data_IF_173473451786
#
_entry.id   IF_173473451786
#
_cell.length_a   1.000
_cell.length_b   1.000
_cell.length_c   1.000
_cell.angle_alpha   90.00
_cell.angle_beta   90.00
_cell.angle_gamma   90.00
#
_symmetry.space_group_name_H-M   'P 1'
#
loop_
_entity.id
_entity.type
_entity.pdbx_description
1 polymer ?
#
# COMPACT_ATOMS: atom_id res chain seq x y z
N UNK A 1 -5.70 -1.01 -2.36
CA UNK A 1 -5.23 -0.94 -0.90
C UNK A 1 -4.34 -0.26 -0.54
N UNK A 2 -4.72 0.76 0.31
CA UNK A 2 -4.13 1.86 0.85
C UNK A 2 -3.31 1.79 2.20
N UNK A 3 -2.02 1.76 2.44
CA UNK A 3 -1.41 1.94 4.35
C UNK A 3 -0.68 3.43 4.17
N UNK A 4 -1.14 3.58 5.06
CA UNK A 4 -0.70 4.59 6.15
C UNK A 4 -0.18 4.13 7.34
N UNK A 5 1.07 5.13 7.66
CA UNK A 5 1.18 5.15 9.11
C UNK A 5 1.48 6.28 10.20
N UNK A 6 0.52 6.24 10.75
CA UNK A 6 -0.09 7.78 11.22
C UNK A 6 1.17 7.90 12.85
N UNK A 7 1.77 6.86 13.20
CA UNK A 7 2.75 7.58 14.12
C UNK A 7 4.04 6.52 13.73
N UNK A 8 4.87 7.45 14.39
CA UNK A 8 6.45 7.02 14.12
C UNK A 8 6.87 7.47 12.63
N UNK A 9 8.58 6.82 12.73
CA UNK A 9 9.57 7.00 11.71
C UNK A 9 9.17 6.42 10.38
N UNK A 10 8.65 6.99 9.33
CA UNK A 10 8.53 6.74 8.21
C UNK A 10 8.95 5.24 7.92
N UNK A 11 8.26 4.63 7.39
CA UNK A 11 8.27 2.63 7.22
C UNK A 11 8.30 1.97 8.19
N UNK A 12 7.82 2.33 9.19
CA UNK A 12 7.84 2.01 10.14
C UNK A 12 6.08 0.84 10.38
N UNK A 13 6.69 -0.37 10.08
CA UNK A 13 5.34 -1.42 10.30
C UNK A 13 4.65 -1.38 8.76
N UNK A 14 4.94 -0.37 7.51
CA UNK A 14 4.54 -0.56 6.48
C UNK A 14 4.80 -1.57 5.57
N UNK A 15 6.17 -1.79 5.51
CA UNK A 15 6.92 -2.60 4.68
C UNK A 15 6.67 -4.15 5.38
N UNK A 16 6.64 -4.32 6.51
CA UNK A 16 6.55 -5.57 7.13
C UNK A 16 4.91 -6.15 6.68
N UNK A 17 3.66 -5.42 6.89
CA UNK A 17 2.71 -5.37 6.47
C UNK A 17 2.68 -5.86 4.81
N UNK A 18 3.42 -5.30 3.85
CA UNK A 18 3.32 -5.56 2.66
C UNK A 18 4.06 -6.54 2.51
N UNK A 19 5.15 -6.73 2.97
CA UNK A 19 5.61 -8.59 3.50
C UNK A 19 5.49 -9.43 3.70
N UNK A 20 4.09 -9.43 4.49
CA UNK A 20 3.20 -10.35 4.95
C UNK A 20 1.70 -10.30 3.85
N UNK A 21 1.58 -9.43 3.19
CA UNK A 21 0.75 -9.67 2.27
C UNK A 21 1.07 -10.54 1.10
N UNK A 22 2.47 -10.29 0.50
CA UNK A 22 3.46 -10.97 -0.48
C UNK A 22 3.68 -11.86 0.00
N UNK A 23 3.64 -12.50 1.60
CA UNK A 23 3.53 -14.05 1.85
C UNK A 23 2.33 -14.78 1.38
N UNK A 24 1.57 -14.21 1.91
CA UNK A 24 -0.09 -14.95 1.85
C UNK A 24 -0.56 -14.89 -0.20
N UNK A 25 0.48 -14.25 -0.24
CA UNK A 25 0.34 -14.32 -1.88
C UNK A 25 1.24 -15.07 -2.88
N UNK A 26 2.49 -16.01 -1.39
CA UNK A 26 3.46 -16.99 -2.35
C UNK A 26 4.44 -16.23 -3.15
N UNK A 27 4.34 -15.37 -2.60
CA UNK A 27 5.79 -14.08 -4.00
C UNK A 27 6.76 -14.07 -3.12
N UNK A 28 8.07 -14.92 -3.98
CA UNK A 28 9.31 -15.15 -3.61
C UNK A 28 10.14 -14.40 -3.64
N UNK A 29 10.52 -13.01 -4.27
CA UNK A 29 11.00 -12.08 -4.22
C UNK A 29 11.20 -11.33 -3.28
N UNK A 30 11.98 -10.60 -2.44
CA UNK A 30 11.87 -9.89 -1.31
C UNK A 30 11.33 -8.23 -1.70
N UNK A 31 10.54 -8.21 -0.34
CA UNK A 31 9.76 -6.85 -0.87
C UNK A 31 10.31 -5.71 -0.32
N UNK A 32 10.90 -4.59 -1.15
CA UNK A 32 11.45 -3.32 -0.68
C UNK A 32 10.64 -2.31 -0.56
N UNK A 33 10.65 -1.12 0.35
CA UNK A 33 10.12 -0.02 -0.88
C UNK A 33 10.76 0.42 -1.48
N UNK A 34 10.17 1.10 -2.41
CA UNK A 34 10.66 1.80 -3.78
C UNK A 34 10.64 2.68 -3.70
N UNK A 35 12.30 2.75 -3.93
CA UNK A 35 13.04 4.14 -3.64
C UNK A 35 13.46 5.27 -4.55
N UNK A 36 13.59 4.71 -5.93
CA UNK A 36 13.89 5.77 -6.57
C UNK A 36 12.70 5.55 -8.25
N UNK A 37 12.43 4.22 -8.06
CA UNK A 37 11.24 4.30 -9.25
C UNK A 37 9.85 3.79 -8.47
N UNK A 38 8.38 4.57 -8.36
CA UNK A 38 7.76 4.95 -7.45
C UNK A 38 6.84 3.44 -7.39
N UNK A 39 6.86 2.30 -7.86
CA UNK A 39 6.56 1.04 -7.98
C UNK A 39 7.24 -0.18 -8.46
N UNK A 40 6.90 -0.87 -8.05
CA UNK A 40 7.45 -2.67 -7.89
C UNK A 40 6.60 -3.14 -7.98
N UNK A 41 6.85 -4.21 -9.33
CA UNK A 41 5.75 -5.25 -9.39
C UNK A 41 6.16 -6.61 -9.08
N UNK A 42 5.76 -7.53 -8.66
CA UNK A 42 5.77 -8.76 -8.26
C UNK A 42 5.03 -9.89 -8.84
N UNK A 43 5.45 -10.62 -9.61
CA UNK A 43 4.40 -11.85 -10.53
C UNK A 43 4.81 -12.77 -10.73
N UNK A 44 5.57 -13.39 -9.23
CA UNK A 44 5.95 -14.67 -9.00
C UNK A 44 4.90 -15.55 -8.00
N UNK A 45 3.91 -14.78 -7.43
CA UNK A 45 3.09 -15.19 -6.62
C UNK A 45 1.83 -15.96 -7.16
N UNK A 46 0.49 -16.53 -6.73
CA UNK A 46 -0.52 -16.77 -6.53
C UNK A 46 -1.20 -15.69 -7.85
N UNK A 47 -1.26 -14.10 -6.94
CA UNK A 47 -2.04 -13.15 -7.37
C UNK A 47 -0.41 -11.70 -7.65
N UNK A 48 -0.92 -11.36 -9.01
CA UNK A 48 0.31 -10.25 -8.62
C UNK A 48 0.29 -9.09 -7.90
N UNK A 49 1.22 -8.59 -7.63
CA UNK A 49 1.68 -7.60 -6.49
C UNK A 49 1.66 -5.92 -7.34
N UNK A 50 0.95 -5.10 -7.23
CA UNK A 50 1.80 -3.91 -7.34
C UNK A 50 2.10 -3.07 -6.40
N UNK A 51 3.22 -2.79 -5.76
CA UNK A 51 3.45 -2.06 -4.27
C UNK A 51 4.07 -0.66 -4.97
N UNK A 52 3.47 0.77 -4.82
CA UNK A 52 3.84 2.31 -5.10
C UNK A 52 3.65 2.77 -3.55
N UNK A 53 4.81 3.57 -4.11
CA UNK A 53 4.86 4.56 -2.53
C UNK A 53 5.12 5.76 -3.29
N UNK A 54 4.25 7.00 -2.56
CA UNK A 54 4.11 8.24 -3.43
C UNK A 54 4.41 9.00 -2.26
N UNK A 55 5.42 8.71 -1.00
CA UNK A 55 6.08 9.92 0.10
C UNK A 55 6.84 10.72 -0.82
N UNK A 56 7.51 10.59 -1.79
CA UNK A 56 8.42 11.77 -2.13
C UNK A 56 7.81 12.52 -3.23
N UNK A 57 6.77 11.99 -3.95
CA UNK A 57 5.91 13.08 -4.91
C UNK A 57 5.65 13.94 -3.96
N UNK A 58 5.55 15.16 -4.43
CA UNK A 58 4.80 16.82 -4.06
C UNK A 58 3.44 17.55 -5.00
N UNK A 59 3.92 16.28 -5.82
CA UNK A 59 2.83 16.92 -7.21
C UNK A 59 1.68 16.18 -7.33
N UNK A 60 0.73 17.15 -7.14
CA UNK A 60 -0.87 15.95 -7.27
C UNK A 60 -0.65 15.51 -8.54
N UNK A 61 -0.41 16.66 -9.81
CA UNK A 61 -0.29 15.56 -11.21
C UNK A 61 -0.01 14.56 -11.63
N UNK A 62 1.51 14.79 -11.38
CA UNK A 62 2.17 13.53 -11.24
C UNK A 62 1.79 12.29 -10.64
N UNK A 63 0.95 12.17 -9.18
CA UNK A 63 0.81 11.42 -8.89
C UNK A 63 -0.29 10.61 -9.06
N UNK A 64 -1.14 11.56 -9.65
CA UNK A 64 -2.66 11.03 -10.60
C UNK A 64 -2.21 10.34 -11.69
N UNK A 65 -1.19 10.93 -12.49
CA UNK A 65 -1.06 10.14 -13.81
C UNK A 65 -0.30 9.10 -13.54
N UNK A 66 0.73 8.38 -12.60
CA UNK A 66 1.24 7.41 -12.22
C UNK A 66 0.10 6.90 -12.03
N UNK A 67 -0.45 7.06 -10.55
CA UNK A 67 -1.65 6.16 -10.06
C UNK A 67 -2.46 5.48 -10.98
N UNK A 68 -3.08 5.90 -12.22
CA UNK A 68 -4.11 5.74 -13.43
C UNK A 68 -3.22 4.58 -13.99
N UNK A 69 -1.85 4.92 -14.47
CA UNK A 69 -1.54 4.00 -15.46
C UNK A 69 -1.26 2.53 -14.61
N UNK A 70 -0.49 2.75 -13.06
CA UNK A 70 -1.06 1.09 -12.27
C UNK A 70 -1.92 0.58 -11.91
N UNK A 71 -3.08 1.60 -12.02
CA UNK A 71 -4.63 0.81 -11.93
C UNK A 71 -5.04 0.23 -13.02
N UNK A 72 -5.00 0.71 -14.17
CA UNK A 72 -4.91 0.17 -15.36
C UNK A 72 -4.09 -1.32 -15.86
N UNK A 73 -2.65 -0.86 -15.31
CA UNK A 73 -2.13 -2.35 -15.65
C UNK A 73 -2.74 -3.46 -14.34
N UNK A 74 -3.14 -2.88 -12.86
CA UNK A 74 -3.39 -3.88 -11.61
C UNK A 74 -4.74 -4.24 -12.71
N UNK A 75 -5.73 -3.55 -13.10
CA UNK A 75 -7.14 -4.40 -13.42
C UNK A 75 -6.77 -5.07 -14.88
N UNK A 76 -5.23 -4.90 -15.80
CA UNK A 76 -5.45 -6.45 -17.01
C UNK A 76 -4.64 -7.38 -15.84
N UNK A 77 -4.14 -6.73 -15.58
CA UNK A 77 -3.23 -8.40 -14.85
C UNK A 77 -4.02 -9.09 -14.19
N UNK A 78 -5.19 -8.47 -13.41
CA UNK A 78 -5.82 -8.90 -11.95
C UNK A 78 -4.70 -8.77 -10.83
N UNK A 79 -4.17 -7.96 -10.53
CA UNK A 79 -3.37 -7.58 -9.36
C UNK A 79 -3.70 -7.17 -8.39
N UNK A 80 -3.83 -6.72 -7.17
CA UNK A 80 -3.49 -6.17 -6.02
C UNK A 80 -2.52 -5.35 -6.27
N UNK A 81 -3.26 -3.89 -5.98
CA UNK A 81 -2.41 -2.36 -5.44
C UNK A 81 -1.94 -2.41 -4.32
N UNK A 82 -1.28 -2.05 -3.78
CA UNK A 82 -0.63 -1.64 -2.43
C UNK A 82 -0.26 -0.22 -2.60
N UNK A 83 -1.13 1.13 -2.65
CA UNK A 83 -0.27 2.03 -2.21
C UNK A 83 -0.18 2.52 -0.49
N UNK A 84 1.24 2.97 -0.72
CA UNK A 84 1.73 3.91 1.02
C UNK A 84 1.97 5.12 0.30
N UNK A 85 1.47 5.98 1.21
CA UNK A 85 1.13 7.45 1.60
C UNK A 85 0.35 8.11 0.39
N UNK A 86 -1.22 7.77 0.39
CA UNK A 86 -1.56 7.81 -0.84
C UNK A 86 -2.16 9.13 -0.10
N UNK A 87 -2.09 10.07 0.22
CA UNK A 87 -2.62 11.75 0.52
C UNK A 87 -3.15 12.33 -0.89
N UNK A 88 -2.16 12.43 -2.05
CA UNK A 88 -1.94 13.18 -3.06
C UNK A 88 -3.02 12.88 -3.91
N UNK A 89 -3.56 11.41 -3.60
CA UNK A 89 -4.40 10.99 -4.60
C UNK A 89 -6.14 10.23 -4.16
N UNK A 90 -5.79 10.52 -2.86
CA UNK A 90 -6.95 9.86 -1.82
C UNK A 90 -8.06 10.60 -2.65
N UNK A 91 -8.52 12.16 -2.93
CA UNK A 91 -9.52 12.25 -3.67
C UNK A 91 -10.21 11.85 -4.84
N UNK A 92 -9.72 10.73 -5.26
CA UNK A 92 -9.99 10.33 -6.56
C UNK A 92 -9.81 8.60 -6.20
N UNK A 93 -9.65 8.35 -5.57
CA UNK A 93 -9.48 6.72 -4.66
C UNK A 93 -10.79 6.20 -4.49
N UNK A 94 -11.21 4.84 -4.99
CA UNK A 94 -12.84 4.97 -5.30
C UNK A 94 -12.84 3.39 -4.64
N UNK A 95 -13.21 2.34 -3.60
CA UNK A 95 -14.03 1.11 -3.25
C UNK A 95 -12.69 0.48 -3.23
N UNK A 96 -11.97 1.43 -2.08
CA UNK A 96 -10.41 0.88 -1.52
C UNK A 96 -10.28 0.72 -0.33
N UNK A 97 -9.19 -0.97 0.39
CA UNK A 97 -9.35 -1.02 1.60
C UNK A 97 -8.35 0.12 2.13
N UNK A 98 -8.58 0.51 3.33
CA UNK A 98 -7.77 1.02 4.05
C UNK A 98 -6.89 0.87 5.11
N UNK A 99 -6.06 0.86 5.12
CA UNK A 99 -5.22 0.52 6.31
C UNK A 99 -3.94 1.74 6.85
N UNK A 100 -4.41 1.74 8.27
CA UNK A 100 -4.03 3.19 9.41
C UNK A 100 -3.28 2.33 10.44
N UNK A 101 -1.47 2.66 10.49
CA UNK A 101 -0.62 1.71 11.26
C UNK A 101 -0.06 2.57 12.28
N UNK A 102 -0.43 2.36 13.44
CA UNK A 102 0.77 2.82 14.43
C UNK A 102 1.28 2.32 15.76
N UNK A 103 1.93 3.38 16.41
CA UNK A 103 2.81 2.09 17.03
C UNK A 103 1.59 2.19 18.71
N UNK A 104 1.45 0.80 19.44
CA UNK A 104 1.02 0.74 20.60
C UNK A 104 1.73 1.55 21.68
N UNK A 105 1.46 1.27 22.93
CA UNK A 105 2.28 1.81 24.14
C UNK A 105 3.06 0.89 24.62
N UNK A 106 3.01 -1.11 23.69
CA UNK A 106 3.91 -1.56 24.64
C UNK A 106 4.72 -2.38 23.56
N UNK A 107 5.31 -1.89 22.69
CA UNK A 107 6.06 -2.39 21.96
C UNK A 107 5.72 -3.31 20.60
N UNK A 108 4.18 -2.88 20.29
CA UNK A 108 2.95 -3.93 19.29
C UNK A 108 3.17 -2.48 18.22
N UNK A 109 1.76 -3.08 17.21
CA UNK A 109 0.82 -2.23 16.68
C UNK A 109 -0.03 -2.30 16.75
N UNK A 110 -0.94 -1.47 16.47
CA UNK A 110 -2.27 -0.90 16.24
C UNK A 110 -2.46 -0.76 15.34
N UNK A 111 -3.61 -1.82 14.02
CA UNK A 111 -4.26 -1.65 12.73
C UNK A 111 -5.45 -1.06 13.06
N UNK A 112 -5.89 -0.25 11.45
CA UNK A 112 -7.32 0.26 11.55
C UNK A 112 -7.16 -0.16 10.76
N UNK A 113 -8.83 -0.87 10.12
CA UNK A 113 -8.39 -1.53 8.55
C UNK A 113 -10.06 -0.60 8.18
N UNK A 114 -10.30 -0.26 7.63
CA UNK A 114 -11.87 -0.17 7.11
C UNK A 114 -12.00 -0.84 5.19
N UNK A 115 -12.92 -1.37 5.40
CA UNK A 115 -13.07 -1.91 3.73
C UNK A 115 -13.82 -1.05 2.84
N UNK A 116 -14.39 -1.17 1.56
CA UNK A 116 -14.62 -0.01 0.76
C UNK A 116 -15.95 0.50 1.34
N UNK A 117 -16.70 -1.05 2.03
CA UNK A 117 -18.18 -0.40 2.61
C UNK A 117 -18.39 -0.39 4.47
N UNK A 118 -17.79 -0.65 4.90
CA UNK A 118 -17.59 -0.70 6.35
C UNK A 118 -16.41 -0.60 7.44
N UNK A 119 -16.79 0.11 7.98
CA UNK A 119 -15.34 0.34 8.73
C UNK A 119 -14.93 -0.98 9.76
N UNK A 120 -13.52 -1.03 9.93
CA UNK A 120 -13.15 -2.56 10.56
C UNK A 120 -12.20 -1.84 11.30
N UNK A 121 -11.68 -2.71 13.01
CA UNK A 121 -10.93 -2.25 13.33
C UNK A 121 -10.59 -3.20 14.17
N UNK A 122 -9.25 -3.70 14.37
CA UNK A 122 -8.42 -4.82 14.82
C UNK A 122 -6.96 -3.99 15.89
N UNK A 123 -6.65 -4.50 16.87
CA UNK A 123 -5.97 -4.09 17.44
C UNK A 123 -4.93 -5.72 18.31
#
# INVERSE_FOLDING_TARGET
>A
MCIRDSQGPIGAGKTSFVQGIAEGLCIEEDITSPTFSLSHHYNSGTIPLIHMDLYRLENVSSAKEIFFSEEEEAIQIKAILVIEWPELIKPILKNFWKIEISYATDFGRNYKIWDPKNSLTFE
#
